data_IF_853869625309
#
_entry.id   IF_853869625309
#
_cell.length_a   1.000
_cell.length_b   1.000
_cell.length_c   1.000
_cell.angle_alpha   90.00
_cell.angle_beta   90.00
_cell.angle_gamma   90.00
#
_symmetry.space_group_name_H-M   'P 1'
#
loop_
_entity.id
_entity.type
_entity.pdbx_description
1 polymer ?
#
# COMPACT_ATOMS: atom_id res chain seq x y z
N UNK A 1 12.16 -7.38 -20.51
CA UNK A 1 11.08 -6.81 -19.93
C UNK A 1 10.44 -7.23 -19.42
N UNK A 2 9.57 -7.55 -18.69
CA UNK A 2 8.47 -8.06 -18.15
C UNK A 2 7.06 -8.03 -18.37
N UNK A 3 5.96 -8.99 -19.34
CA UNK A 3 5.16 -8.15 -20.04
C UNK A 3 3.91 -8.52 -18.98
N UNK A 4 2.94 -7.95 -18.40
CA UNK A 4 2.12 -7.75 -17.65
C UNK A 4 0.78 -6.95 -17.75
N UNK A 5 -0.31 -7.54 -17.72
CA UNK A 5 -1.61 -6.97 -18.21
C UNK A 5 -2.16 -5.96 -17.31
N UNK A 6 -1.57 -5.83 -16.28
CA UNK A 6 -1.58 -4.23 -15.40
C UNK A 6 -0.70 -3.18 -16.33
N UNK A 7 -0.20 -3.74 -16.62
CA UNK A 7 0.95 -2.42 -18.01
C UNK A 7 -0.14 -2.33 -19.19
N UNK A 8 -0.53 -3.09 -19.75
CA UNK A 8 -1.33 -2.71 -20.82
C UNK A 8 -2.67 -2.11 -20.42
N UNK A 9 -3.54 -2.88 -19.22
CA UNK A 9 -4.46 -2.31 -18.55
C UNK A 9 -4.13 -0.18 -18.40
N UNK A 10 -3.12 -0.33 -17.39
CA UNK A 10 -2.89 0.99 -16.91
C UNK A 10 -2.17 2.16 -17.47
N UNK A 11 -1.27 1.59 -18.96
CA UNK A 11 -0.49 2.50 -19.39
C UNK A 11 0.84 2.63 -18.76
N UNK A 12 1.21 2.01 -17.73
CA UNK A 12 2.12 2.25 -17.15
C UNK A 12 3.48 1.36 -17.88
N UNK A 13 4.99 1.12 -17.58
CA UNK A 13 6.08 0.69 -17.97
C UNK A 13 6.43 -0.31 -17.39
N UNK A 14 6.15 -0.09 -16.02
CA UNK A 14 6.30 -1.63 -14.65
C UNK A 14 5.35 -2.13 -13.83
N UNK A 15 4.70 -3.02 -13.73
CA UNK A 15 3.62 -3.35 -12.78
C UNK A 15 3.67 -3.10 -11.17
N UNK A 16 4.54 -1.89 -10.94
CA UNK A 16 4.72 -1.63 -9.59
C UNK A 16 3.87 -0.67 -9.26
N UNK A 17 3.30 -0.54 -7.98
CA UNK A 17 2.59 0.24 -6.91
C UNK A 17 3.19 1.01 -5.95
N UNK A 18 3.51 2.25 -5.88
CA UNK A 18 3.80 2.40 -4.11
C UNK A 18 1.96 2.57 -4.14
N UNK A 19 2.19 1.74 -3.07
CA UNK A 19 0.58 1.53 -2.31
C UNK A 19 0.28 2.99 -1.07
N UNK A 20 -0.86 2.81 -1.22
CA UNK A 20 -1.68 4.62 -0.39
C UNK A 20 -1.24 3.77 1.01
N UNK A 21 -0.35 5.20 1.51
CA UNK A 21 0.17 5.39 3.01
C UNK A 21 -0.79 6.40 3.53
N UNK A 22 -1.50 6.40 4.68
CA UNK A 22 -2.14 7.50 4.99
C UNK A 22 -1.05 8.52 5.55
N UNK A 23 -1.28 9.64 5.52
CA UNK A 23 -0.42 11.17 5.74
C UNK A 23 1.18 10.79 5.10
N UNK A 24 1.49 10.33 4.24
CA UNK A 24 2.65 9.74 4.19
C UNK A 24 2.64 9.70 2.33
N UNK A 25 1.81 9.21 1.79
CA UNK A 25 1.69 9.45 -0.04
C UNK A 25 1.07 10.61 -0.37
N UNK A 26 1.81 11.60 -0.56
CA UNK A 26 1.16 12.26 -1.04
C UNK A 26 1.38 12.80 -2.99
N UNK A 27 0.83 14.00 -3.50
CA UNK A 27 0.99 13.93 -4.86
C UNK A 27 2.46 14.07 -5.42
N UNK A 28 3.43 14.44 -4.30
CA UNK A 28 4.96 14.49 -4.96
C UNK A 28 5.27 13.22 -5.18
N UNK A 29 5.29 12.31 -4.47
CA UNK A 29 5.65 10.85 -3.95
C UNK A 29 5.19 9.79 -5.04
N UNK A 30 3.68 10.20 -5.16
CA UNK A 30 2.86 9.50 -6.22
C UNK A 30 3.21 9.93 -7.61
N UNK A 31 3.53 11.38 -7.88
CA UNK A 31 3.87 11.84 -9.36
C UNK A 31 5.26 10.93 -9.50
N UNK A 32 6.09 11.29 -8.98
CA UNK A 32 7.84 10.41 -8.82
C UNK A 32 7.88 8.98 -9.19
N UNK A 33 6.72 8.45 -8.59
CA UNK A 33 6.87 6.76 -8.98
C UNK A 33 6.29 7.03 -9.68
N UNK A 34 5.13 7.16 -10.81
CA UNK A 34 4.69 7.43 -12.26
C UNK A 34 5.60 7.38 -13.60
N UNK A 35 6.37 8.95 -12.65
CA UNK A 35 7.45 9.08 -13.94
C UNK A 35 8.44 8.32 -13.74
N UNK A 36 8.80 7.54 -12.63
CA UNK A 36 9.75 6.22 -12.82
C UNK A 36 9.02 4.71 -13.77
N UNK A 37 7.80 4.88 -13.81
CA UNK A 37 7.20 4.18 -15.02
C UNK A 37 6.15 2.90 -14.10
N UNK A 38 6.17 3.41 -12.85
CA UNK A 38 4.89 2.37 -11.92
C UNK A 38 3.91 3.55 -12.27
N UNK A 39 3.18 3.45 -10.93
CA UNK A 39 1.84 3.58 -10.22
C UNK A 39 1.60 4.36 -8.80
N UNK A 40 2.11 5.59 -8.69
CA UNK A 40 2.41 6.33 -7.58
C UNK A 40 0.58 6.42 -7.14
N UNK A 41 0.30 6.54 -5.95
CA UNK A 41 -0.41 6.26 -5.68
C UNK A 41 -0.99 7.22 -4.05
N UNK A 42 -1.92 8.53 -4.15
CA UNK A 42 -1.97 9.30 -3.82
C UNK A 42 -2.85 8.33 -2.43
N UNK A 43 -2.81 8.82 -1.04
CA UNK A 43 -3.11 8.16 -0.26
C UNK A 43 -4.73 9.63 0.77
N UNK A 44 -5.71 8.95 0.32
CA UNK A 44 -6.66 10.19 0.93
C UNK A 44 -6.61 9.84 2.51
N UNK A 45 -6.76 8.15 3.34
CA UNK A 45 -6.82 8.38 4.45
C UNK A 45 -7.53 8.29 5.27
N UNK A 46 -7.79 9.61 6.27
CA UNK A 46 -8.65 10.50 6.91
C UNK A 46 -8.62 12.31 6.78
N UNK A 47 -8.39 11.99 5.74
CA UNK A 47 -8.30 13.71 4.77
C UNK A 47 -9.43 14.07 4.36
N UNK A 48 -9.58 15.46 4.48
CA UNK A 48 -11.21 15.63 3.40
C UNK A 48 -11.09 15.49 2.27
N UNK A 49 -11.87 15.75 1.23
CA UNK A 49 -12.04 16.19 0.04
C UNK A 49 -10.98 16.91 -0.96
N UNK A 50 -10.91 18.33 0.07
CA UNK A 50 -10.49 18.98 -0.41
C UNK A 50 -8.55 19.77 -0.42
N UNK A 51 -8.20 18.32 0.60
CA UNK A 51 -6.48 17.94 0.59
C UNK A 51 -6.45 16.88 -0.22
N UNK A 52 -7.53 15.85 -0.43
CA UNK A 52 -6.62 15.10 -1.59
C UNK A 52 -6.93 15.94 -3.26
N UNK A 53 -7.82 16.36 -3.53
CA UNK A 53 -7.96 17.29 -4.17
C UNK A 53 -6.51 18.14 -4.84
N UNK A 54 -6.12 18.71 -3.97
CA UNK A 54 -4.69 19.30 -3.97
C UNK A 54 -3.71 18.63 -4.18
N UNK A 55 -3.51 17.58 -3.70
CA UNK A 55 -2.76 16.15 -3.58
C UNK A 55 -3.09 16.18 -5.59
N UNK A 56 -4.00 15.46 -5.68
CA UNK A 56 -3.75 15.32 -7.24
C UNK A 56 -3.78 16.42 -8.01
N UNK A 57 -3.70 17.16 -7.76
CA UNK A 57 -3.59 18.52 -8.62
C UNK A 57 -2.12 19.43 -8.73
N UNK A 58 -1.21 18.44 -7.30
CA UNK A 58 -0.05 18.68 -7.00
C UNK A 58 0.60 17.81 -7.72
N UNK A 59 0.58 16.35 -7.88
CA UNK A 59 0.71 15.75 -8.66
C UNK A 59 0.80 15.68 -10.32
N UNK A 60 -0.32 16.26 -10.55
CA UNK A 60 -0.53 16.81 -12.12
C UNK A 60 0.26 17.89 -12.52
N UNK A 61 0.99 18.76 -11.73
CA UNK A 61 1.75 20.05 -11.91
C UNK A 61 3.06 19.26 -12.19
N UNK A 62 3.63 17.76 -12.06
CA UNK A 62 4.81 17.53 -11.84
C UNK A 62 4.82 16.11 -12.96
N UNK A 63 3.79 15.41 -13.40
CA UNK A 63 3.42 14.15 -14.40
C UNK A 63 1.95 14.59 -14.65
N UNK A 64 2.36 13.91 -16.26
CA UNK A 64 1.09 13.55 -17.06
C UNK A 64 0.69 12.23 -17.57
N UNK A 65 1.44 11.10 -15.97
CA UNK A 65 1.29 9.52 -15.90
C UNK A 65 0.34 9.56 -15.13
N UNK A 66 -0.27 8.42 -15.43
CA UNK A 66 -1.31 7.67 -14.58
C UNK A 66 -0.83 7.81 -13.18
N UNK A 67 -1.76 8.51 -12.00
CA UNK A 67 -1.60 8.71 -11.13
C UNK A 67 -3.27 7.53 -10.26
N UNK A 68 -3.20 7.01 -8.98
CA UNK A 68 -4.22 6.37 -8.22
C UNK A 68 -4.11 7.18 -7.49
N UNK A 69 -5.95 7.15 -6.35
CA UNK A 69 -6.11 7.71 -5.05
C UNK A 69 -6.25 6.13 -4.33
N UNK A 70 -5.71 5.73 -3.05
CA UNK A 70 -6.53 5.53 -2.29
C UNK A 70 -7.31 5.56 -1.18
N UNK A 71 -8.56 5.49 -0.96
CA UNK A 71 -9.60 5.68 -0.65
C UNK A 71 -9.80 4.65 0.53
N UNK A 72 -9.66 4.95 2.04
CA UNK A 72 -9.89 4.51 3.34
C UNK A 72 -11.60 4.42 3.26
N UNK A 73 -12.16 3.02 3.05
CA UNK A 73 -13.38 3.39 3.21
C UNK A 73 -14.19 3.50 4.45
N UNK A 74 -13.46 3.06 5.80
CA UNK A 74 -14.03 3.76 6.73
C UNK A 74 -13.78 5.37 7.37
N UNK A 75 -13.16 5.59 6.40
CA UNK A 75 -12.96 7.24 6.27
C UNK A 75 -14.31 8.00 6.68
N UNK A 76 -14.67 9.10 7.55
CA UNK A 76 -15.39 9.80 7.47
C UNK A 76 -16.02 10.87 5.91
N UNK A 77 -14.67 10.72 5.60
CA UNK A 77 -14.63 11.48 4.40
C UNK A 77 -14.81 10.95 3.08
N UNK A 78 -14.88 9.34 3.12
CA UNK A 78 -14.86 8.76 1.97
C UNK A 78 -16.26 8.82 0.81
N UNK A 79 -16.99 9.54 1.16
CA UNK A 79 -18.30 10.13 0.58
C UNK A 79 -18.00 11.45 -0.36
N UNK A 80 -17.15 11.98 0.53
CA UNK A 80 -16.15 13.41 0.16
C UNK A 80 -15.64 13.10 -1.44
N UNK A 81 -14.49 12.36 -0.76
CA UNK A 81 -13.39 11.60 -1.72
C UNK A 81 -13.78 11.03 -3.02
N UNK A 82 -14.59 9.86 -2.73
CA UNK A 82 -15.73 9.42 -3.89
C UNK A 82 -16.03 10.73 -5.19
N UNK A 83 -16.35 11.19 -4.45
CA UNK A 83 -16.70 12.54 -6.03
C UNK A 83 -15.41 13.39 -6.11
N UNK A 84 -15.18 13.46 -5.28
CA UNK A 84 -13.81 14.00 -6.08
C UNK A 84 -12.75 13.33 -6.93
N UNK A 85 -12.74 12.31 -6.63
CA UNK A 85 -12.02 11.56 -7.67
C UNK A 85 -12.61 11.00 -8.85
N UNK A 86 -14.08 11.42 -9.03
CA UNK A 86 -14.69 11.65 -10.32
C UNK A 86 -13.96 12.56 -11.25
N UNK A 87 -14.71 14.21 -10.27
CA UNK A 87 -14.38 15.23 -10.43
C UNK A 87 -13.33 16.09 -11.26
N UNK A 88 -12.10 14.98 -10.73
CA UNK A 88 -11.01 15.28 -10.81
C UNK A 88 -10.07 14.01 -11.92
N UNK A 89 -11.30 13.20 -12.45
CA UNK A 89 -10.83 12.42 -13.27
C UNK A 89 -10.01 11.65 -13.25
N UNK A 90 -9.68 11.18 -11.81
CA UNK A 90 -8.27 9.90 -11.72
C UNK A 90 -8.37 8.96 -12.18
N UNK A 91 -7.16 8.54 -12.82
CA UNK A 91 -7.00 7.06 -13.66
C UNK A 91 -7.89 5.89 -12.68
N UNK A 92 -7.01 5.20 -11.68
CA UNK A 92 -7.19 4.46 -10.85
C UNK A 92 -7.84 5.10 -9.40
N UNK A 93 -8.56 4.06 -8.83
CA UNK A 93 -9.07 4.06 -7.58
C UNK A 93 -8.55 2.91 -7.18
N UNK A 94 -7.88 2.52 -5.89
CA UNK A 94 -7.72 1.66 -5.01
C UNK A 94 -8.72 1.64 -3.19
N UNK A 95 -8.53 0.89 -2.74
CA UNK A 95 -9.38 1.04 -1.45
C UNK A 95 -8.92 0.06 -0.51
N UNK A 96 -8.84 0.75 0.52
CA UNK A 96 -9.04 -0.74 1.73
C UNK A 96 -9.67 -0.20 2.88
N UNK A 97 -9.58 -1.25 3.64
CA UNK A 97 -10.61 -0.60 4.92
C UNK A 97 -12.38 -0.79 4.84
N UNK A 98 -12.91 -1.61 3.70
CA UNK A 98 -14.05 -1.32 3.79
C UNK A 98 -14.52 -2.17 2.36
N UNK A 99 -15.89 -1.95 2.35
CA UNK A 99 -16.47 -2.29 1.18
C UNK A 99 -16.99 -1.48 0.13
N UNK A 100 -16.53 -1.47 -1.08
CA UNK A 100 -16.62 -0.31 -2.17
C UNK A 100 -17.92 -0.35 -2.92
N UNK A 101 -18.72 -1.25 -2.57
CA UNK A 101 -19.80 -1.86 -3.30
C UNK A 101 -20.94 -0.24 -3.70
N UNK A 102 -20.87 0.13 -2.87
CA UNK A 102 -21.54 1.82 -2.94
C UNK A 102 -21.40 2.84 -3.74
N UNK A 103 -20.01 2.71 -4.28
CA UNK A 103 -19.18 3.24 -4.96
C UNK A 103 -18.75 3.29 -6.33
N UNK A 104 -18.60 2.08 -6.33
CA UNK A 104 -17.48 1.18 -7.40
C UNK A 104 -18.54 1.16 -8.59
N UNK A 105 -19.67 0.96 -8.83
CA UNK A 105 -20.70 1.63 -9.76
C UNK A 105 -20.43 2.79 -10.77
N UNK A 106 -20.39 4.15 -9.91
CA UNK A 106 -20.12 5.48 -10.46
C UNK A 106 -18.63 5.92 -10.79
N UNK A 107 -17.96 5.07 -10.03
CA UNK A 107 -16.24 5.21 -10.17
C UNK A 107 -16.17 4.24 -12.03
N UNK A 108 -16.58 3.00 -12.35
CA UNK A 108 -16.83 2.40 -12.73
C UNK A 108 -17.38 3.45 -14.39
N UNK A 109 -18.02 3.99 -14.28
CA UNK A 109 -19.14 4.58 -14.85
C UNK A 109 -18.58 5.91 -15.71
N UNK A 110 -17.23 6.22 -14.63
CA UNK A 110 -16.55 7.64 -14.77
C UNK A 110 -15.61 7.38 -15.67
N UNK A 111 -15.27 6.17 -16.14
CA UNK A 111 -13.97 5.25 -16.61
C UNK A 111 -13.23 5.67 -15.93
N UNK A 112 -13.22 5.28 -14.74
CA UNK A 112 -11.71 4.97 -13.38
C UNK A 112 -11.43 3.47 -13.46
N UNK A 113 -10.14 2.85 -13.23
CA UNK A 113 -10.18 2.30 -13.29
C UNK A 113 -10.08 1.19 -11.85
N UNK A 114 -10.53 0.63 -11.13
CA UNK A 114 -10.86 0.45 -9.78
C UNK A 114 -10.46 -0.94 -9.15
N UNK A 115 -9.14 -0.62 -8.22
CA UNK A 115 -8.73 -1.74 -7.99
C UNK A 115 -8.52 -1.92 -6.36
N UNK A 116 -9.53 -2.78 -5.98
CA UNK A 116 -9.57 -2.96 -4.08
C UNK A 116 -8.32 -4.18 -4.06
N UNK A 117 -8.15 -3.16 -2.54
CA UNK A 117 -7.24 -4.33 -1.51
C UNK A 117 -8.26 -4.92 -1.01
N UNK A 118 -7.59 -6.61 -1.06
CA UNK A 118 -8.54 -7.67 -0.54
C UNK A 118 -7.62 -8.33 0.05
N UNK A 119 -7.64 -9.39 1.46
CA UNK A 119 -7.02 -9.96 2.01
C UNK A 119 -8.20 -11.62 2.37
N UNK A 120 -9.07 -12.29 1.51
CA UNK A 120 -9.61 -13.35 1.78
C UNK A 120 -9.96 -13.46 -0.09
N UNK A 121 -9.78 -14.64 -0.35
CA UNK A 121 -11.10 -15.33 -1.30
C UNK A 121 -12.65 -14.60 -1.35
N UNK A 122 -12.95 -14.96 -0.40
CA UNK A 122 -14.35 -14.44 -0.35
C UNK A 122 -14.25 -12.54 -1.11
N UNK A 123 -13.93 -12.18 -0.16
CA UNK A 123 -13.52 -10.30 -0.70
C UNK A 123 -12.90 -10.50 -2.35
N UNK A 124 -12.07 -11.20 -2.88
CA UNK A 124 -11.74 -11.39 -3.97
C UNK A 124 -12.69 -11.64 -5.01
N UNK A 125 -13.57 -12.71 -4.75
CA UNK A 125 -14.83 -13.11 -5.26
C UNK A 125 -16.21 -12.20 -5.82
N UNK A 126 -16.63 -11.36 -4.33
CA UNK A 126 -17.16 -9.95 -4.18
C UNK A 126 -16.40 -9.35 -4.97
N UNK A 127 -15.60 -8.24 -5.51
CA UNK A 127 -15.34 -7.40 -5.89
C UNK A 127 -14.53 -8.12 -7.46
N UNK A 128 -14.42 -9.06 -8.17
CA UNK A 128 -14.45 -9.67 -9.44
C UNK A 128 -15.92 -9.72 -9.53
N UNK A 129 -17.03 -9.96 -8.84
CA UNK A 129 -18.33 -10.07 -9.15
C UNK A 129 -19.47 -8.62 -9.43
N UNK A 130 -18.49 -7.18 -8.64
CA UNK A 130 -18.77 -6.14 -8.56
C UNK A 130 -18.21 -5.04 -9.81
N UNK A 131 -17.34 -5.79 -10.64
CA UNK A 131 -16.55 -5.64 -12.04
C UNK A 131 -15.26 -4.35 -11.71
N UNK A 132 -14.47 -4.93 -10.38
CA UNK A 132 -13.41 -4.43 -10.18
C UNK A 132 -12.99 -4.68 -11.23
N UNK A 133 -11.68 -3.83 -11.78
CA UNK A 133 -10.78 -3.88 -12.98
C UNK A 133 -9.39 -4.72 -12.72
N UNK A 134 -8.55 -4.67 -11.69
CA UNK A 134 -7.92 -6.25 -10.88
C UNK A 134 -8.39 -6.07 -9.38
N UNK A 135 -7.31 -6.75 -8.86
CA UNK A 135 -6.98 -6.82 -7.47
C UNK A 135 -5.75 -6.85 -6.40
N UNK A 136 -5.59 -6.07 -5.54
CA UNK A 136 -4.66 -6.14 -4.29
C UNK A 136 -4.63 -7.28 -3.78
N UNK A 137 -3.90 -7.99 -3.64
CA UNK A 137 -3.98 -9.15 -2.69
C UNK A 137 -2.84 -9.36 -1.57
N UNK A 138 -3.28 -7.97 -0.55
CA UNK A 138 -2.31 -7.57 0.56
C UNK A 138 -2.62 -8.85 1.38
N UNK A 139 -0.91 -9.38 1.93
CA UNK A 139 -0.97 -10.66 2.95
C UNK A 139 -0.55 -9.58 4.31
N UNK A 140 -0.67 -10.52 5.39
CA UNK A 140 0.05 -9.80 6.95
C UNK A 140 0.88 -9.51 6.84
N UNK A 141 2.44 -9.74 6.22
CA UNK A 141 3.34 -8.71 5.81
C UNK A 141 3.47 -7.23 6.00
N UNK A 142 2.40 -6.92 5.42
CA UNK A 142 2.08 -5.55 4.81
C UNK A 142 2.48 -5.02 6.52
N UNK A 143 2.65 -3.03 6.36
CA UNK A 143 2.59 -2.24 7.27
C UNK A 143 1.38 -1.60 7.23
N UNK A 144 1.04 -1.15 8.58
CA UNK A 144 -0.94 -0.59 8.58
C UNK A 144 -1.88 -1.32 8.70
N UNK A 145 -2.81 -1.59 8.33
CA UNK A 145 -3.72 -2.36 8.38
C UNK A 145 -3.46 -3.86 8.20
N UNK A 146 -3.38 -5.26 8.99
CA UNK A 146 -3.03 -6.10 7.95
C UNK A 146 -4.15 -7.36 8.52
N UNK A 147 -4.23 -7.95 7.48
CA UNK A 147 -4.91 -9.45 7.47
C UNK A 147 -4.05 -11.04 7.98
N UNK A 148 -4.39 -11.53 7.81
CA UNK A 148 -4.37 -12.74 8.93
C UNK A 148 -2.90 -13.61 7.90
N UNK A 149 -3.62 -13.85 6.75
CA UNK A 149 -3.02 -14.71 5.99
C UNK A 149 -1.62 -13.71 5.29
N UNK A 150 -0.90 -14.57 5.18
CA UNK A 150 0.89 -14.25 4.37
C UNK A 150 0.47 -14.41 3.32
N UNK A 151 1.41 -13.48 2.63
CA UNK A 151 1.29 -13.01 0.83
C UNK A 151 1.76 -14.24 0.39
N UNK A 152 2.46 -14.99 0.78
CA UNK A 152 2.83 -16.25 -0.08
C UNK A 152 1.29 -17.55 -0.17
N UNK A 153 0.41 -17.36 0.84
CA UNK A 153 -0.45 -18.11 1.07
C UNK A 153 -1.97 -17.68 0.41
N UNK A 154 -1.89 -16.31 0.42
CA UNK A 154 -2.82 -15.38 -0.28
C UNK A 154 -2.85 -15.71 -1.25
N UNK A 155 -2.01 -14.94 -2.36
CA UNK A 155 -1.67 -15.03 -3.42
C UNK A 155 -2.38 -16.14 -4.15
N UNK A 156 -1.87 -17.08 -4.43
CA UNK A 156 -1.94 -17.91 -5.55
C UNK A 156 -3.45 -18.54 -5.02
N UNK A 157 -4.47 -18.50 -3.65
CA UNK A 157 -5.57 -18.82 -3.55
C UNK A 157 -6.68 -17.28 -4.51
N UNK A 158 -5.95 -16.72 -4.82
CA UNK A 158 -6.74 -15.26 -5.03
C UNK A 158 -7.21 -15.30 -6.30
N UNK A 159 -5.36 -15.82 -7.15
CA UNK A 159 -5.24 -16.17 -8.44
C UNK A 159 -6.09 -17.04 -9.05
N UNK A 160 -5.92 -18.06 -7.94
CA UNK A 160 -7.26 -19.31 -8.57
C UNK A 160 -8.50 -19.03 -8.55
N UNK A 161 -8.78 -17.85 -7.79
CA UNK A 161 -10.16 -17.56 -7.17
C UNK A 161 -11.10 -16.45 -7.80
N UNK A 162 -10.04 -16.13 -8.81
CA UNK A 162 -10.89 -14.67 -10.36
C UNK A 162 -10.06 -14.80 -11.35
N UNK A 163 -10.54 -14.33 -12.61
CA UNK A 163 -10.40 -13.98 -13.39
C UNK A 163 -9.40 -12.88 -13.70
N UNK A 164 -9.81 -11.55 -12.85
CA UNK A 164 -8.68 -10.55 -12.86
C UNK A 164 -7.17 -10.14 -12.33
N UNK A 165 -6.55 -9.77 -13.41
CA UNK A 165 -5.48 -9.43 -12.79
C UNK A 165 -5.02 -8.85 -11.24
N UNK A 166 -4.10 -10.13 -10.40
CA UNK A 166 -3.78 -9.58 -9.65
C UNK A 166 -2.96 -9.32 -8.63
N UNK A 167 -2.31 -8.04 -7.91
CA UNK A 167 -1.22 -7.29 -7.61
C UNK A 167 -1.04 -8.03 -6.38
N UNK A 168 0.48 -8.26 -6.13
CA UNK A 168 0.81 -8.94 -4.60
C UNK A 168 1.32 -8.04 -3.77
N UNK A 169 0.89 -7.60 -2.19
CA UNK A 169 1.54 -6.75 -1.65
C UNK A 169 1.38 -7.39 -0.19
N UNK A 170 2.27 -6.87 0.01
CA UNK A 170 2.71 -7.11 1.57
C UNK A 170 4.06 -8.26 1.44
N UNK A 171 5.52 -8.37 2.09
CA UNK A 171 6.51 -8.40 2.11
C UNK A 171 7.23 -8.58 0.98
N UNK A 172 6.88 -7.69 0.11
CA UNK A 172 8.03 -7.30 -1.00
C UNK A 172 8.98 -6.07 -1.09
N UNK A 173 10.12 -6.61 -0.98
CA UNK A 173 10.98 -5.11 -1.02
C UNK A 173 12.19 -5.00 -2.31
N UNK A 174 12.68 -6.19 -2.94
CA UNK A 174 13.23 -6.35 -4.00
C UNK A 174 13.04 -7.13 -5.29
N UNK A 175 14.03 -7.33 -6.13
CA UNK A 175 13.68 -7.69 -7.62
C UNK A 175 12.90 -9.51 -6.83
N UNK A 176 13.62 -10.06 -6.14
CA UNK A 176 13.80 -11.56 -5.28
C UNK A 176 12.11 -11.61 -5.14
N UNK A 177 11.51 -10.58 -4.30
CA UNK A 177 9.92 -10.55 -3.88
C UNK A 177 9.00 -10.55 -5.07
N UNK A 178 9.37 -9.51 -6.27
CA UNK A 178 9.07 -9.69 -7.25
C UNK A 178 8.75 -10.60 -8.55
N UNK A 179 9.65 -11.88 -8.11
CA UNK A 179 10.10 -12.51 -8.97
C UNK A 179 8.70 -13.75 -8.24
N UNK A 180 9.24 -13.44 -7.26
CA UNK A 180 8.44 -14.57 -6.12
C UNK A 180 7.07 -14.33 -6.37
N UNK A 181 6.66 -13.57 -6.43
CA UNK A 181 4.76 -12.70 -6.41
C UNK A 181 4.62 -13.30 -8.03
N UNK A 182 5.11 -12.98 -9.06
CA UNK A 182 4.94 -13.67 -10.46
C UNK A 182 4.83 -15.15 -10.44
N UNK A 183 5.66 -15.75 -10.09
CA UNK A 183 5.54 -17.03 -9.94
C UNK A 183 4.19 -17.91 -8.73
N UNK A 184 3.83 -16.99 -8.06
CA UNK A 184 2.64 -17.36 -7.47
C UNK A 184 1.14 -16.77 -8.47
N UNK A 185 1.92 -16.02 -9.29
CA UNK A 185 -0.09 -15.82 -10.31
C UNK A 185 0.35 -14.42 -10.33
N UNK A 186 0.83 -13.64 -9.45
CA UNK A 186 0.51 -12.31 -10.00
C UNK A 186 1.06 -11.26 -11.07
N UNK A 187 -0.12 -10.23 -11.43
CA UNK A 187 0.63 -9.67 -12.69
C UNK A 187 1.55 -8.24 -12.16
N UNK A 188 1.32 -7.91 -10.94
CA UNK A 188 2.13 -6.80 -10.62
C UNK A 188 2.46 -7.06 -9.26
N UNK A 189 3.22 -5.84 -8.36
CA UNK A 189 3.51 -5.77 -7.23
C UNK A 189 2.92 -4.40 -6.67
N UNK A 190 2.85 -4.19 -5.45
CA UNK A 190 2.41 -3.24 -4.52
C UNK A 190 3.43 -3.17 -3.67
N UNK A 191 4.11 -2.30 -2.89
CA UNK A 191 5.24 -2.32 -2.06
C UNK A 191 4.72 -0.73 -1.26
N UNK A 192 4.82 -0.60 -0.01
CA UNK A 192 4.57 0.46 0.90
C UNK A 192 5.93 0.77 1.52
N UNK A 193 6.65 0.00 2.55
CA UNK A 193 7.85 0.12 3.32
C UNK A 193 8.84 0.54 2.49
N UNK A 194 8.80 -0.01 1.19
CA UNK A 194 10.37 -0.10 0.55
C UNK A 194 10.14 1.93 0.04
N UNK A 195 9.17 2.31 -0.43
CA UNK A 195 8.57 3.98 -0.55
C UNK A 195 8.94 4.87 0.45
N UNK A 196 9.27 4.63 1.67
CA UNK A 196 9.01 4.99 2.82
C UNK A 196 10.77 5.84 2.63
N UNK A 197 11.73 4.86 2.49
CA UNK A 197 12.90 5.05 1.82
C UNK A 197 13.28 6.54 0.53
N UNK A 198 12.10 6.39 -0.10
CA UNK A 198 11.96 6.94 -1.11
C UNK A 198 12.63 8.95 -1.02
N UNK A 199 13.41 9.76 -2.05
CA UNK A 199 13.68 10.92 -1.47
C UNK A 199 12.83 12.39 -1.54
N UNK A 200 11.36 11.70 -2.02
CA UNK A 200 10.80 12.53 -2.70
C UNK A 200 9.46 12.36 -1.70
N UNK A 201 9.58 11.21 -0.57
CA UNK A 201 8.95 10.19 0.59
C UNK A 201 8.89 11.96 1.52
N UNK A 202 8.27 12.84 2.04
CA UNK A 202 8.08 13.92 2.46
C UNK A 202 8.12 13.71 4.18
N UNK A 203 7.94 12.21 4.68
CA UNK A 203 8.31 11.92 5.96
C UNK A 203 9.17 12.52 6.71
N UNK A 204 9.14 12.51 8.09
CA UNK A 204 10.20 13.06 9.12
C UNK A 204 11.34 12.79 9.23
N UNK A 205 12.53 12.86 8.75
CA UNK A 205 14.13 12.10 9.19
C UNK A 205 14.11 11.19 10.34
N UNK A 206 13.52 10.89 11.16
CA UNK A 206 13.35 10.40 12.30
C UNK A 206 12.76 9.12 11.82
N UNK A 207 11.96 8.91 10.95
CA UNK A 207 10.91 8.04 10.37
C UNK A 207 12.19 6.81 9.38
N UNK A 208 12.17 7.71 8.56
CA UNK A 208 13.36 7.48 7.51
C UNK A 208 14.60 6.47 8.24
N UNK A 209 14.89 7.25 9.53
CA UNK A 209 16.12 6.77 10.06
C UNK A 209 15.66 5.31 11.09
N UNK A 210 14.72 5.43 11.55
CA UNK A 210 13.88 3.89 11.92
C UNK A 210 13.82 3.13 10.74
N UNK A 211 13.16 3.44 10.09
CA UNK A 211 13.16 1.89 8.50
C UNK A 211 14.83 1.84 8.33
N UNK A 212 15.69 2.85 7.95
CA UNK A 212 16.74 2.28 7.61
C UNK A 212 17.51 1.94 8.63
N UNK A 213 17.43 1.85 9.84
CA UNK A 213 18.00 1.07 10.63
C UNK A 213 17.68 -0.37 11.64
N UNK A 214 16.56 -0.49 10.75
CA UNK A 214 15.83 -1.31 10.95
C UNK A 214 16.31 -2.73 11.22
N UNK A 215 15.85 -4.45 12.40
CA UNK A 215 16.49 -5.44 11.98
C UNK A 215 15.12 -6.36 11.57
N UNK A 216 15.25 -7.31 11.52
CA UNK A 216 14.77 -8.58 11.06
C UNK A 216 13.12 -8.38 12.30
N UNK A 217 13.35 -8.55 13.55
CA UNK A 217 12.48 -8.61 14.32
C UNK A 217 11.81 -7.10 14.67
N UNK A 218 12.03 -5.95 14.03
CA UNK A 218 11.81 -4.77 14.48
C UNK A 218 10.00 -4.33 14.32
N UNK A 219 9.20 -5.24 13.88
CA UNK A 219 7.59 -4.94 13.69
C UNK A 219 6.71 -5.77 14.97
N UNK A 220 5.95 -5.16 15.15
CA UNK A 220 4.86 -5.91 15.80
C UNK A 220 3.15 -5.69 15.39
N UNK A 221 2.36 -6.37 15.30
CA UNK A 221 1.44 -6.30 15.42
C UNK A 221 -0.01 -6.12 16.69
N UNK A 222 -0.78 -4.68 16.68
CA UNK A 222 -1.74 -4.64 17.67
C UNK A 222 -2.69 -3.77 17.43
N UNK A 223 -3.56 -3.66 18.17
CA UNK A 223 -5.64 -3.16 18.02
C UNK A 223 -5.48 -4.81 17.43
N UNK A 224 -5.74 -6.11 17.68
CA UNK A 224 -6.40 -7.40 17.54
C UNK A 224 -7.56 -7.21 18.42
N UNK A 225 -7.69 -6.94 19.50
CA UNK A 225 -8.79 -6.43 20.57
C UNK A 225 -9.88 -5.65 20.17
N UNK A 226 -9.82 -5.19 19.88
CA UNK A 226 -10.78 -4.01 19.01
C UNK A 226 -11.01 -4.54 17.25
N UNK A 227 -10.17 -5.44 17.03
CA UNK A 227 -10.80 -6.14 15.25
C UNK A 227 -10.18 -5.16 14.50
N UNK A 228 -9.10 -4.42 14.79
CA UNK A 228 -7.98 -3.69 13.40
C UNK A 228 -6.75 -3.70 14.10
N UNK A 229 -6.38 -4.78 13.70
CA UNK A 229 -5.01 -5.21 13.04
C UNK A 229 -4.22 -4.26 12.84
N UNK A 230 -3.35 -3.79 13.19
CA UNK A 230 -2.18 -3.06 12.95
C UNK A 230 -0.78 -3.27 13.28
N UNK A 231 0.21 -3.38 11.86
CA UNK A 231 1.44 -3.36 12.28
C UNK A 231 2.26 -2.04 12.26
N UNK A 232 3.31 -1.90 13.06
CA UNK A 232 4.26 -0.67 13.05
C UNK A 232 5.53 -1.25 13.50
N UNK A 233 6.60 -0.22 13.66
CA UNK A 233 7.79 -0.92 14.46
C UNK A 233 7.74 -0.88 15.76
N UNK A 234 8.60 -1.73 16.38
CA UNK A 234 8.43 -1.74 17.94
C UNK A 234 9.05 -0.67 18.85
N UNK A 235 8.30 0.49 18.66
CA UNK A 235 8.75 1.41 19.28
C UNK A 235 8.15 1.76 20.81
N UNK A 236 8.41 2.33 21.31
CA UNK A 236 7.80 2.47 23.08
C UNK A 236 6.24 2.73 22.71
N UNK A 237 5.83 3.67 22.08
CA UNK A 237 4.65 3.69 21.67
C UNK A 237 3.79 2.06 21.15
N UNK A 238 4.00 1.74 20.69
CA UNK A 238 3.63 0.32 20.14
C UNK A 238 3.42 -0.66 21.24
N UNK A 239 4.94 -0.54 22.02
CA UNK A 239 4.76 -1.42 23.21
C UNK A 239 3.82 -1.35 24.17
N UNK A 240 4.13 0.41 24.75
CA UNK A 240 2.74 0.86 25.61
C UNK A 240 1.39 0.27 25.37
N UNK A 241 1.07 0.68 23.82
CA UNK A 241 -0.26 0.56 23.39
C UNK A 241 -0.56 -1.15 23.84
N UNK A 242 0.27 -2.17 23.00
CA UNK A 242 0.11 -3.68 23.65
C UNK A 242 -0.02 -3.72 24.74
N UNK A 243 0.93 -3.67 25.89
CA UNK A 243 0.49 -3.56 27.17
C UNK A 243 -0.70 -3.12 27.81
N UNK A 244 -1.33 -2.06 27.28
CA UNK A 244 -2.74 -1.28 27.65
C UNK A 244 -3.45 -2.17 27.17
N UNK A 245 -3.63 -3.29 25.66
CA UNK A 245 -4.25 -3.53 24.77
C UNK A 245 -4.31 -4.91 25.96
N UNK A 246 -3.48 -5.72 26.15
CA UNK A 246 -4.06 -6.70 27.30
C UNK A 246 -4.13 -6.37 28.73
N UNK A 247 -4.03 -5.66 29.04
CA UNK A 247 -3.58 -4.97 30.36
C UNK A 247 -5.15 -4.92 31.08
N UNK A 248 -6.10 -4.62 30.06
CA UNK A 248 -7.58 -4.58 30.59
C UNK A 248 -8.46 -2.94 30.06
N UNK A 249 -7.14 -1.96 29.66
CA UNK A 249 -7.64 -0.96 29.29
C UNK A 249 -8.91 -0.79 28.61
N UNK A 250 -9.98 0.14 29.27
CA UNK A 250 -10.73 0.08 28.37
C UNK A 250 -11.13 0.77 26.17
N UNK A 251 -12.07 0.25 25.94
CA UNK A 251 -11.64 -0.10 24.64
C UNK A 251 -11.61 1.25 24.24
N UNK A 252 -12.75 2.35 24.46
CA UNK A 252 -12.93 3.91 23.95
C UNK A 252 -11.81 4.49 24.69
N UNK A 253 -10.57 4.19 25.61
CA UNK A 253 -9.15 4.70 25.83
C UNK A 253 -8.27 4.16 25.26
N UNK A 254 -8.43 3.04 24.91
CA UNK A 254 -7.47 2.65 23.75
C UNK A 254 -7.22 3.33 22.84
N UNK A 255 -8.86 3.19 22.26
CA UNK A 255 -8.39 4.09 21.02
C UNK A 255 -8.41 5.39 20.85
N UNK A 256 -8.52 6.04 21.70
CA UNK A 256 -7.71 7.49 22.24
C UNK A 256 -6.26 7.31 22.05
N UNK A 257 -5.88 6.43 22.74
CA UNK A 257 -4.25 6.29 22.64
C UNK A 257 -3.55 6.26 21.12
N UNK A 258 -4.14 5.23 20.35
CA UNK A 258 -4.26 5.62 18.71
C UNK A 258 -4.31 6.38 18.30
N UNK A 259 -5.42 7.65 18.89
CA UNK A 259 -5.63 8.37 17.95
C UNK A 259 -4.80 9.31 17.76
N UNK A 260 -4.24 9.96 16.22
CA UNK A 260 -3.46 11.47 15.67
C UNK A 260 -1.64 10.93 16.07
N UNK A 261 -1.41 9.31 16.27
CA UNK A 261 -0.10 8.48 17.04
C UNK A 261 0.48 8.14 15.40
N UNK A 262 0.14 8.49 14.27
CA UNK A 262 0.48 8.22 12.72
C UNK A 262 1.11 9.57 12.36
N UNK A 263 0.27 10.37 12.73
CA UNK A 263 0.52 11.74 12.43
C UNK A 263 1.80 12.55 13.23
N UNK A 264 1.72 12.13 14.61
CA UNK A 264 2.97 12.22 15.10
C UNK A 264 4.24 11.77 14.83
N UNK A 265 4.35 10.42 14.23
CA UNK A 265 5.52 9.88 13.80
C UNK A 265 6.06 10.72 12.38
N UNK A 266 5.12 10.96 11.71
CA UNK A 266 5.18 11.50 10.05
C UNK A 266 5.20 12.57 10.09
N UNK A 267 4.83 13.56 10.70
CA UNK A 267 5.06 15.36 10.86
C UNK A 267 6.20 15.87 11.67
N UNK A 268 6.17 15.19 12.93
CA UNK A 268 6.92 15.80 14.07
C UNK A 268 8.24 14.96 14.28
N UNK A 269 7.96 13.27 13.85
CA UNK A 269 9.04 12.51 13.69
C UNK A 269 8.71 11.56 15.87
N UNK A 270 8.07 12.08 16.39
CA UNK A 270 8.02 11.59 17.88
C UNK A 270 8.33 10.32 18.18
N UNK A 271 9.50 10.24 18.79
CA UNK A 271 9.99 8.72 18.87
C UNK A 271 9.36 7.81 20.17
N UNK A 272 8.33 8.80 20.69
CA UNK A 272 8.07 8.18 22.05
C UNK A 272 6.56 7.43 21.79
N UNK A 273 5.63 8.64 21.16
CA UNK A 273 4.45 8.60 21.59
C UNK A 273 3.78 8.63 19.88
N UNK A 274 4.90 8.32 18.80
CA UNK A 274 4.91 8.37 17.22
C UNK A 274 4.45 7.03 17.06
N UNK A 275 3.29 6.41 15.95
CA UNK A 275 3.31 4.96 15.95
C UNK A 275 3.54 4.91 14.34
N UNK A 276 5.03 4.54 14.16
CA UNK A 276 5.58 3.93 13.04
C UNK A 276 5.17 2.90 12.00
N UNK A 277 4.10 2.98 11.30
CA UNK A 277 3.40 1.68 10.30
C UNK A 277 4.93 1.45 9.47
N UNK A 278 4.98 0.03 9.68
CA UNK A 278 6.01 -0.51 8.79
C UNK A 278 5.49 -1.82 8.56
N UNK A 279 5.94 -2.38 7.35
CA UNK A 279 5.74 -4.05 7.13
C UNK A 279 7.25 -4.73 7.41
N UNK A 280 6.65 -5.65 7.51
CA UNK A 280 8.18 -6.49 7.89
C UNK A 280 9.31 -6.59 7.13
N UNK A 281 9.43 -5.99 5.76
CA UNK A 281 10.56 -5.44 4.65
C UNK A 281 10.97 -4.53 5.24
N UNK A 282 11.04 -3.91 6.27
CA UNK A 282 11.69 -2.66 7.08
C UNK A 282 13.25 -3.08 6.80
N UNK A 283 13.67 -4.30 7.72
CA UNK A 283 15.25 -4.61 7.76
C UNK A 283 15.55 -4.73 6.39
N UNK A 284 15.17 -5.14 5.21
CA UNK A 284 15.55 -4.77 3.73
C UNK A 284 16.02 -3.63 3.15
N UNK A 285 15.34 -2.95 3.66
CA UNK A 285 15.49 -1.31 3.40
C UNK A 285 16.90 -0.79 3.37
N UNK A 286 17.61 -0.43 3.00
CA UNK A 286 19.10 -0.20 3.60
C UNK A 286 19.43 1.14 2.53
N UNK A 287 19.02 2.17 1.93
CA UNK A 287 19.22 3.14 1.55
C UNK A 287 17.91 4.11 0.99
N UNK A 288 18.42 5.33 1.00
CA UNK A 288 17.54 6.64 0.35
C UNK A 288 18.09 6.49 -0.91
N UNK A 289 16.78 6.41 -1.50
CA UNK A 289 17.48 6.76 -3.51
C UNK A 289 15.69 7.67 -4.36
N UNK A 290 16.10 8.10 -5.27
CA UNK A 290 14.67 8.48 -5.38
C UNK A 290 13.60 7.29 -5.90
N UNK A 291 12.85 7.87 -5.88
CA UNK A 291 11.36 7.09 -6.24
C UNK A 291 11.28 6.20 -7.54
N UNK A 292 11.80 6.67 -8.75
CA UNK A 292 12.10 6.04 -10.15
C UNK A 292 12.86 5.20 -9.80
N UNK A 293 14.12 5.57 -8.96
CA UNK A 293 14.84 4.42 -8.81
C UNK A 293 14.47 2.90 -8.11
N UNK A 294 13.83 2.84 -7.19
CA UNK A 294 13.41 2.01 -6.52
C UNK A 294 12.68 1.14 -7.98
N UNK A 295 11.57 1.89 -8.23
CA UNK A 295 10.51 1.44 -9.30
C UNK A 295 11.53 0.44 -10.04
N UNK A 296 12.38 0.88 -10.61
CA UNK A 296 13.73 0.30 -11.68
C UNK A 296 14.28 -0.81 -11.23
N UNK A 297 14.87 -0.30 -10.18
CA UNK A 297 15.77 -1.49 -9.57
C UNK A 297 15.28 -2.53 -9.14
N UNK A 298 13.77 -2.71 -8.68
CA UNK A 298 13.35 -3.68 -8.22
C UNK A 298 12.69 -4.60 -9.82
N UNK A 299 12.74 -4.12 -10.54
CA UNK A 299 12.37 -4.85 -11.91
C UNK A 299 13.50 -4.87 -12.37
N UNK A 300 14.52 -4.61 -12.83
CA UNK A 300 15.93 -5.13 -13.25
C UNK A 300 16.74 -6.09 -12.46
N UNK A 301 16.46 -6.32 -10.78
CA UNK A 301 16.72 -7.09 -10.14
C UNK A 301 15.56 -8.80 -10.45
N UNK A 302 14.17 -8.15 -10.97
CA UNK A 302 13.83 -9.87 -10.82
C UNK A 302 13.70 -10.55 -11.72
N UNK A 303 14.11 -9.75 -13.00
CA UNK A 303 14.12 -10.57 -14.80
C UNK A 303 15.21 -11.54 -14.74
N UNK A 304 16.31 -11.43 -14.02
CA UNK A 304 17.43 -12.45 -14.06
C UNK A 304 16.79 -13.34 -13.14
N UNK A 305 16.17 -13.27 -12.11
CA UNK A 305 15.69 -14.09 -11.13
C UNK A 305 14.64 -15.14 -11.73
N UNK A 306 14.09 -14.50 -12.45
CA UNK A 306 12.92 -15.37 -13.21
C UNK A 306 13.59 -16.02 -13.88
N UNK A 307 13.93 -15.39 -15.07
CA UNK A 307 14.76 -16.22 -16.19
C UNK A 307 16.04 -17.41 -15.80
N UNK A 308 16.17 -17.23 -14.95
CA UNK A 308 17.52 -18.67 -14.03
C UNK A 308 15.97 -19.56 -13.52
N UNK A 309 14.74 -19.31 -13.24
CA UNK A 309 13.92 -20.31 -12.37
C UNK A 309 13.90 -21.51 -13.41
N UNK A 310 14.22 -21.94 -14.62
CA UNK A 310 14.72 -23.04 -15.48
C UNK A 310 15.70 -23.99 -14.79
N UNK A 311 17.07 -23.00 -13.99
CA UNK A 311 18.00 -24.07 -13.40
C UNK A 311 17.00 -24.98 -12.80
N UNK A 312 15.91 -25.03 -11.64
CA UNK A 312 15.18 -25.90 -11.01
C UNK A 312 14.61 -26.89 -11.45
N UNK A 313 14.58 -27.12 -12.95
CA UNK A 313 13.82 -28.06 -13.63
C UNK A 313 14.57 -28.64 -14.79
N UNK A 314 14.52 -30.16 -14.64
CA UNK A 314 15.75 -31.00 -14.93
C UNK A 314 14.67 -31.67 -16.74
#
# INVERSE_FOLDING_TARGET
MIKSAICEMLGIEYPVFQGGMAWIADGKLAAAVSDGGGLGIIAAGNAPGDYVRQQIQAARRITDKPVGVNIMLLSPFADEVAKVVIEEKVEVVTTGAGNPSRYIKEWLAAGIRVIPVVASVAMAKLMTRLGASALIAEGGESGGHVGELTTMVLVPQICDATTLPVIAAGGIADGRGVAAAFMLGAQGVQMGTRFLSANECSIHPVYKEKILKATDLCTMVTGKRLGHPVRSLRTPFAREYSKAEYGGMPDDELERLATGALRLAVQEGDAERGCFLSGQIAAMVKKEQPAAEIVREVMEEAEPVLLRASQWVK
#
